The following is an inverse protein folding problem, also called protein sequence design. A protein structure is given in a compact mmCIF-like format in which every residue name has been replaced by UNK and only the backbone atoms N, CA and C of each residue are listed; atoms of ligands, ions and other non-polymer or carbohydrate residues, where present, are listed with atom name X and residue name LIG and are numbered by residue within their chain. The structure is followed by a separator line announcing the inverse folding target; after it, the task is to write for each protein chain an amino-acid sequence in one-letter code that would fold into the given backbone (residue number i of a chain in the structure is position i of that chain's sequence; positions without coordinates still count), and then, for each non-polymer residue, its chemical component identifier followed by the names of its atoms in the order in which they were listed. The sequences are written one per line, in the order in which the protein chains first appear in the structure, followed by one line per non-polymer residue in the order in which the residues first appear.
data_IF_382772488251
#
_entry.id   IF_382772488251
#
_cell.length_a   1.000
_cell.length_b   1.000
_cell.length_c   1.000
_cell.angle_alpha   90.00
_cell.angle_beta   90.00
_cell.angle_gamma   90.00
#
_symmetry.space_group_name_H-M   'P 1'
#
loop_
_entity.id
_entity.type
_entity.pdbx_description
1 polymer ?
#
# COMPACT_ATOMS: atom_id res chain seq x y z
N UNK A 1 4.89 -25.31 -0.79
CA UNK A 1 3.61 -24.06 -1.75
C UNK A 1 2.43 -24.01 -0.96
N UNK A 2 1.99 -23.51 0.18
CA UNK A 2 0.77 -23.53 0.90
C UNK A 2 1.25 -21.78 1.57
N UNK A 3 0.05 -21.25 1.64
CA UNK A 3 0.11 -19.71 2.47
C UNK A 3 0.17 -20.01 3.63
N UNK A 4 1.65 -19.38 4.40
CA UNK A 4 1.46 -19.74 5.85
C UNK A 4 1.41 -18.97 6.44
N UNK A 5 0.99 -17.03 6.10
CA UNK A 5 0.99 -16.08 6.74
C UNK A 5 0.59 -14.53 6.31
N UNK A 6 -0.32 -13.82 6.14
CA UNK A 6 -0.43 -12.90 5.64
C UNK A 6 -0.01 -11.50 6.57
N UNK A 7 0.55 -10.35 5.91
CA UNK A 7 0.63 -9.13 6.63
C UNK A 7 0.04 -7.94 6.21
N UNK A 8 -0.41 -7.09 6.87
CA UNK A 8 -1.00 -5.73 6.26
C UNK A 8 -0.21 -4.63 7.14
N UNK A 9 0.60 -3.91 6.03
CA UNK A 9 1.35 -2.69 6.55
C UNK A 9 0.72 -1.22 6.06
N UNK A 10 0.87 -0.55 7.49
CA UNK A 10 0.55 1.04 6.70
C UNK A 10 1.72 1.69 6.19
N UNK A 11 1.82 2.34 5.53
CA UNK A 11 2.54 3.56 5.11
C UNK A 11 2.53 5.12 4.71
N UNK A 12 2.56 5.70 4.77
CA UNK A 12 2.39 6.83 4.75
C UNK A 12 3.30 7.69 3.43
N UNK A 13 2.49 7.88 2.41
CA UNK A 13 2.92 8.38 1.51
C UNK A 13 2.62 9.77 0.85
N UNK A 14 3.60 10.56 1.72
CA UNK A 14 4.04 12.51 1.23
C UNK A 14 4.31 12.53 0.07
N UNK A 15 3.74 13.57 -0.99
CA UNK A 15 3.55 14.37 -1.95
C UNK A 15 4.64 15.13 -1.84
N UNK A 16 5.65 15.06 -2.88
CA UNK A 16 6.38 16.19 -3.10
C UNK A 16 6.15 17.17 -3.41
N UNK A 17 5.13 17.24 -4.39
CA UNK A 17 4.12 18.77 -4.55
C UNK A 17 3.55 19.49 -3.71
N UNK A 18 3.35 18.72 -2.83
CA UNK A 18 2.37 18.64 -1.31
C UNK A 18 0.86 18.69 -1.14
N UNK A 19 0.63 18.45 -2.51
CA UNK A 19 -1.06 18.23 -2.69
C UNK A 19 -1.32 17.70 -4.38
N UNK A 20 -1.97 16.81 -4.31
CA UNK A 20 -2.55 16.16 -5.89
C UNK A 20 -4.40 16.54 -5.65
N UNK A 21 -4.34 17.35 -6.55
CA UNK A 21 -6.27 17.05 -6.90
C UNK A 21 -7.00 16.95 -8.12
N UNK A 22 -8.22 16.59 -8.15
CA UNK A 22 -9.28 15.68 -9.38
C UNK A 22 -10.27 16.61 -8.76
N UNK A 23 -10.85 16.13 -10.01
CA UNK A 23 -12.54 16.64 -10.20
C UNK A 23 -13.51 16.52 -8.75
N UNK A 24 -14.55 17.32 -8.81
CA UNK A 24 -15.64 17.22 -7.53
C UNK A 24 -14.62 18.36 -6.86
N UNK A 25 -13.58 18.88 -6.58
CA UNK A 25 -13.29 19.62 -5.44
C UNK A 25 -11.97 18.86 -4.47
N UNK A 26 -11.83 17.25 -4.68
CA UNK A 26 -11.20 16.78 -4.18
C UNK A 26 -9.23 17.26 -4.11
N UNK A 27 -8.87 16.73 -3.13
CA UNK A 27 -7.15 16.83 -2.68
C UNK A 27 -7.05 15.79 -1.62
N UNK A 28 -5.91 15.09 -2.12
CA UNK A 28 -4.49 14.39 -0.76
C UNK A 28 -3.63 15.02 -0.84
N UNK A 29 -3.12 15.24 0.40
CA UNK A 29 -1.77 15.80 0.63
C UNK A 29 -0.64 14.49 1.09
N UNK A 30 -1.45 13.34 1.49
CA UNK A 30 -0.40 12.33 1.66
C UNK A 30 -1.33 10.89 1.54
N UNK A 31 -0.45 9.93 0.69
CA UNK A 31 -1.53 8.94 0.39
C UNK A 31 -1.26 7.69 1.43
N UNK A 32 -2.63 7.10 1.72
CA UNK A 32 -2.33 5.61 2.68
C UNK A 32 -2.09 5.01 2.27
N UNK A 33 -0.90 4.07 1.76
CA UNK A 33 -0.65 3.15 1.05
C UNK A 33 -0.79 1.86 2.42
N UNK A 34 -1.05 0.81 1.66
CA UNK A 34 -1.24 -0.54 2.51
C UNK A 34 -0.05 -1.57 1.49
N UNK A 35 0.65 -2.02 2.10
CA UNK A 35 1.79 -2.61 1.80
C UNK A 35 1.30 -4.15 1.97
N UNK A 36 0.84 -5.21 1.63
CA UNK A 36 0.85 -7.06 2.12
C UNK A 36 2.67 -7.82 1.79
N UNK A 37 2.26 -8.41 2.90
CA UNK A 37 3.51 -9.52 2.57
C UNK A 37 2.88 -11.10 3.05
N UNK A 38 2.73 -12.23 1.92
CA UNK A 38 2.34 -13.42 1.68
C UNK A 38 3.32 -14.26 2.12
N UNK A 39 3.70 -14.68 3.02
CA UNK A 39 4.37 -16.16 3.31
C UNK A 39 4.10 -17.47 3.10
N UNK A 40 5.24 -18.14 2.57
CA UNK A 40 4.73 -19.74 2.34
C UNK A 40 5.31 -20.02 3.39
N UNK A 41 4.73 -21.54 3.52
CA UNK A 41 5.28 -22.94 3.96
C UNK A 41 6.58 -23.17 3.86
N UNK A 42 7.04 -22.81 2.95
CA UNK A 42 8.57 -22.95 1.89
C UNK A 42 8.95 -21.88 2.05
N UNK A 43 9.21 -21.18 3.30
CA UNK A 43 9.82 -19.68 2.96
C UNK A 43 10.45 -19.30 1.83
N UNK A 44 9.16 -18.68 1.07
CA UNK A 44 9.18 -17.34 0.05
C UNK A 44 7.85 -16.35 0.77
N UNK A 45 8.70 -14.93 0.41
CA UNK A 45 7.49 -13.70 0.77
C UNK A 45 7.23 -13.23 -0.36
N UNK A 46 6.15 -12.58 -1.45
CA UNK A 46 5.72 -12.21 -2.11
C UNK A 46 5.26 -11.35 -1.16
N UNK A 47 5.80 -10.03 -1.98
CA UNK A 47 4.79 -8.62 -1.97
C UNK A 47 4.13 -7.79 -3.00
N UNK A 48 3.01 -7.26 -2.34
CA UNK A 48 2.51 -6.53 -2.94
C UNK A 48 1.39 -5.36 -2.22
N UNK A 49 0.97 -4.05 -3.25
CA UNK A 49 1.09 -2.76 -2.80
C UNK A 49 -0.11 -2.52 -3.22
N UNK A 50 -0.95 -1.50 -2.59
CA UNK A 50 -2.53 -1.26 -2.57
C UNK A 50 -2.69 0.63 -1.89
N UNK A 51 -2.53 1.17 -3.03
CA UNK A 51 -3.07 2.76 -2.61
C UNK A 51 -4.11 3.34 -3.76
N UNK A 52 -4.97 3.91 -3.14
CA UNK A 52 -6.43 4.61 -3.67
C UNK A 52 -6.58 6.07 -3.94
N UNK A 53 -7.05 6.36 -4.53
CA UNK A 53 -7.28 7.84 -4.82
C UNK A 53 -8.54 8.29 -3.89
#
# INVERSE_FOLDING_TARGET
MKIKRIMAYQVDLPLHEGSYKWSGGKSVDVFDSTIVAVETDDGLIGYGECCPL
#
